data_IF_785483665075
#
_entry.id   IF_785483665075
#
_cell.length_a   1.000
_cell.length_b   1.000
_cell.length_c   1.000
_cell.angle_alpha   90.00
_cell.angle_beta   90.00
_cell.angle_gamma   90.00
#
_symmetry.space_group_name_H-M   'P 1'
#
loop_
_entity.id
_entity.type
_entity.pdbx_description
1 polymer ?
#
# COMPACT_ATOMS: atom_id res chain seq x y z
N UNK A 1 1.17 -14.45 1.26
CA UNK A 1 1.16 -13.25 1.40
C UNK A 1 1.89 -11.82 0.59
N UNK A 2 0.79 -11.15 -0.27
CA UNK A 2 1.87 -10.23 -1.02
C UNK A 2 2.38 -9.22 -0.61
N UNK A 3 2.95 -8.61 -0.65
CA UNK A 3 3.00 -6.90 0.10
C UNK A 3 2.01 -6.03 0.10
N UNK A 4 2.30 -5.41 1.52
CA UNK A 4 1.24 -4.23 1.85
C UNK A 4 0.80 -3.48 0.22
N UNK A 5 0.03 -2.74 -0.06
CA UNK A 5 -0.38 -1.53 -1.18
C UNK A 5 -1.05 -0.58 -0.38
N UNK A 6 -1.16 0.37 -0.77
CA UNK A 6 -1.56 1.76 -0.57
C UNK A 6 -1.46 2.07 -1.50
N UNK A 7 -2.24 3.51 -1.85
CA UNK A 7 -2.63 4.59 -2.23
C UNK A 7 -1.81 5.87 -1.48
N UNK A 8 -1.14 7.06 -2.33
CA UNK A 8 -0.35 8.39 -1.41
C UNK A 8 -1.57 9.11 -1.22
N UNK A 9 -2.18 9.44 0.15
CA UNK A 9 -3.24 10.08 0.72
C UNK A 9 -2.94 11.28 1.92
N UNK A 10 -2.46 12.13 2.23
CA UNK A 10 -2.22 13.26 3.41
C UNK A 10 -3.95 13.01 4.11
N UNK A 11 -3.41 12.63 5.14
CA UNK A 11 -2.31 11.99 6.21
C UNK A 11 -2.22 10.81 6.12
N UNK A 12 -2.56 10.02 5.56
CA UNK A 12 -2.75 8.37 5.72
C UNK A 12 -1.32 7.99 5.61
N UNK A 13 -0.87 8.20 3.92
CA UNK A 13 0.42 7.56 3.60
C UNK A 13 0.76 8.44 2.93
N UNK A 14 1.96 8.88 2.79
CA UNK A 14 2.60 10.15 2.37
C UNK A 14 4.00 9.19 1.92
N UNK A 15 4.95 10.23 0.86
CA UNK A 15 6.59 9.83 0.48
C UNK A 15 7.35 11.28 0.56
N UNK A 16 8.51 10.85 1.43
CA UNK A 16 9.69 11.71 0.86
C UNK A 16 10.05 12.01 -0.07
N UNK A 17 9.93 13.07 -1.11
CA UNK A 17 10.27 13.03 -2.32
C UNK A 17 11.95 13.56 -2.56
N UNK A 18 12.14 14.14 -1.31
CA UNK A 18 13.44 15.01 -1.38
C UNK A 18 14.91 14.67 -1.12
N UNK A 19 14.80 13.26 -0.33
CA UNK A 19 16.14 12.57 0.18
C UNK A 19 15.87 10.70 -0.28
N UNK A 20 17.03 10.58 -0.51
CA UNK A 20 17.70 8.94 -1.20
C UNK A 20 16.96 8.06 0.47
N UNK A 21 15.93 8.16 0.64
CA UNK A 21 15.19 6.82 1.51
C UNK A 21 14.97 5.38 0.57
N UNK A 22 15.49 4.28 0.96
CA UNK A 22 14.55 3.29 0.62
C UNK A 22 14.00 2.38 1.85
N UNK A 23 13.38 1.51 0.80
CA UNK A 23 12.22 -0.19 1.02
C UNK A 23 11.25 1.52 1.72
N UNK A 24 10.82 0.97 3.21
CA UNK A 24 9.61 1.57 3.62
C UNK A 24 10.02 2.60 4.44
N UNK A 25 11.16 3.30 5.03
CA UNK A 25 11.32 4.49 5.02
C UNK A 25 11.23 5.70 3.88
N UNK A 26 10.64 5.20 2.76
CA UNK A 26 10.64 6.23 2.25
C UNK A 26 8.55 6.37 2.18
N UNK A 27 8.19 5.82 2.88
CA UNK A 27 6.68 5.95 3.45
C UNK A 27 6.70 6.80 4.65
N UNK A 28 5.67 7.87 5.00
CA UNK A 28 5.12 8.33 6.55
C UNK A 28 3.41 8.42 6.43
N UNK A 29 3.15 8.62 7.92
CA UNK A 29 1.94 9.35 8.24
C UNK A 29 1.14 8.04 9.09
N UNK A 30 -0.07 8.30 9.01
CA UNK A 30 -0.49 7.94 10.27
C UNK A 30 -0.47 6.32 9.73
N UNK A 31 -1.13 6.06 8.56
CA UNK A 31 -1.40 4.13 7.94
C UNK A 31 0.03 3.82 8.46
N UNK A 32 1.03 4.22 7.95
CA UNK A 32 2.61 3.54 8.01
C UNK A 32 2.74 3.30 9.99
N UNK A 33 2.61 4.26 10.64
CA UNK A 33 2.61 4.11 11.66
C UNK A 33 1.92 2.92 12.18
N UNK A 34 0.71 2.69 12.30
CA UNK A 34 -0.51 1.72 12.16
C UNK A 34 0.10 0.26 12.01
N UNK A 35 0.34 0.24 10.76
CA UNK A 35 1.46 -0.52 9.71
C UNK A 35 2.55 -1.32 10.69
N UNK A 36 3.43 -0.30 10.82
CA UNK A 36 4.31 -0.32 11.88
C UNK A 36 4.44 -1.54 13.62
N UNK A 37 3.34 -0.76 13.98
CA UNK A 37 2.61 -1.28 15.37
C UNK A 37 2.53 -2.64 15.16
N UNK A 38 1.48 -2.76 14.16
CA UNK A 38 1.03 -4.29 13.97
C UNK A 38 2.08 -5.08 13.88
N UNK A 39 2.80 -4.69 12.67
CA UNK A 39 4.43 -5.64 12.43
C UNK A 39 4.83 -6.25 13.29
N UNK A 40 5.10 -4.86 14.68
CA UNK A 40 5.90 -5.32 15.83
C UNK A 40 5.50 -5.95 16.65
N UNK A 41 3.90 -5.95 17.12
CA UNK A 41 2.93 -6.41 17.61
C UNK A 41 2.83 -8.12 17.23
N UNK A 42 2.19 -8.08 15.50
CA UNK A 42 2.38 -10.13 15.79
C UNK A 42 3.61 -10.88 14.86
N UNK A 43 4.58 -9.46 15.16
CA UNK A 43 5.91 -10.70 14.63
C UNK A 43 6.42 -10.60 13.08
N UNK A 44 5.82 -10.05 11.87
CA UNK A 44 5.94 -9.84 10.58
C UNK A 44 6.66 -8.92 10.09
N UNK A 45 7.23 -8.77 8.78
CA UNK A 45 8.39 -8.03 7.91
C UNK A 45 7.32 -8.00 7.02
N UNK A 46 7.10 -6.50 6.45
CA UNK A 46 6.30 -6.30 5.23
C UNK A 46 7.46 -5.05 4.96
N UNK A 47 6.81 -5.46 2.67
CA UNK A 47 7.51 -4.02 2.25
C UNK A 47 6.29 -3.45 1.29
N UNK A 48 6.08 -2.23 1.64
CA UNK A 48 5.34 -0.93 1.77
C UNK A 48 5.22 -0.69 -0.24
N UNK A 49 4.35 -0.66 -0.58
CA UNK A 49 4.55 -0.55 -2.11
C UNK A 49 3.79 0.24 -2.15
N UNK A 50 3.14 1.02 -3.32
CA UNK A 50 2.13 1.70 -4.18
C UNK A 50 1.47 1.14 -5.16
N UNK A 51 0.15 1.08 -5.35
CA UNK A 51 -0.75 0.74 -6.11
C UNK A 51 -0.73 1.85 -7.56
N UNK A 52 -0.01 0.62 -8.84
CA UNK A 52 0.52 1.16 -9.39
C UNK A 52 -0.49 2.44 -10.43
N UNK A 53 -1.63 1.92 -10.53
CA UNK A 53 -2.42 2.56 -11.04
C UNK A 53 -3.22 3.63 -10.19
N UNK A 54 -2.78 3.83 -8.93
CA UNK A 54 -3.35 4.92 -8.05
C UNK A 54 -5.00 4.80 -7.34
N UNK A 55 -5.61 3.67 -7.80
CA UNK A 55 -6.68 3.84 -7.63
C UNK A 55 -7.05 2.57 -6.96
N UNK A 56 -8.48 2.95 -5.81
CA UNK A 56 -8.30 1.60 -4.99
C UNK A 56 -9.19 0.38 -5.13
N UNK A 57 -10.19 0.74 -6.37
CA UNK A 57 -10.89 -0.33 -7.37
C UNK A 57 -11.65 -0.12 -7.89
N UNK A 58 -11.76 -0.05 -8.84
CA UNK A 58 -13.28 0.06 -9.55
C UNK A 58 -13.46 -1.66 -10.01
N UNK A 59 -14.86 -2.12 -10.32
CA UNK A 59 -15.27 -3.18 -11.08
C UNK A 59 -15.67 -2.62 -12.75
N UNK A 60 -14.57 -3.18 -13.51
CA UNK A 60 -14.96 -3.00 -15.01
C UNK A 60 -16.30 -3.57 -15.50
N UNK A 61 -17.14 -2.86 -16.05
CA UNK A 61 -18.47 -3.45 -15.86
C UNK A 61 -18.80 -4.33 -17.30
N UNK A 62 -17.62 -4.40 -18.48
CA UNK A 62 -18.15 -5.20 -19.11
C UNK A 62 -17.01 -6.46 -18.89
N UNK A 63 -15.42 -6.39 -18.58
CA UNK A 63 -14.88 -7.74 -18.42
C UNK A 63 -15.13 -8.37 -16.98
N UNK A 64 -15.70 -7.42 -15.92
CA UNK A 64 -16.18 -7.77 -14.88
C UNK A 64 -14.82 -7.71 -13.53
N UNK A 65 -13.64 -7.39 -14.47
CA UNK A 65 -12.44 -7.17 -13.80
C UNK A 65 -12.23 -6.11 -12.28
N UNK A 66 -11.40 -6.14 -11.35
CA UNK A 66 -11.37 -4.94 -10.29
C UNK A 66 -10.02 -4.56 -10.99
N UNK A 67 -9.82 -3.10 -11.24
CA UNK A 67 -8.35 -2.55 -10.80
C UNK A 67 -8.05 -1.98 -9.38
N UNK A 68 -6.94 -1.06 -9.60
CA UNK A 68 -6.72 -0.54 -8.09
C UNK A 68 -5.98 -1.77 -6.67
N UNK A 69 -5.96 -1.48 -5.64
CA UNK A 69 -5.65 -2.04 -4.13
C UNK A 69 -6.55 -3.41 -4.09
N UNK A 70 -7.92 -2.95 -4.67
CA UNK A 70 -8.66 -4.45 -4.87
C UNK A 70 -8.15 -5.57 -5.55
N UNK A 71 -7.60 -4.79 -6.88
CA UNK A 71 -6.89 -6.18 -7.58
C UNK A 71 -5.57 -6.54 -7.08
N UNK A 72 -4.84 -5.72 -6.99
CA UNK A 72 -3.47 -6.48 -6.13
C UNK A 72 -4.06 -7.40 -4.94
N UNK A 73 -4.96 -7.31 -3.89
CA UNK A 73 -5.20 -8.03 -3.34
C UNK A 73 -5.51 -9.16 -3.74
N UNK A 74 -6.83 -9.39 -4.89
CA UNK A 74 -6.82 -10.64 -5.39
C UNK A 74 -6.45 -11.47 -5.91
N UNK A 75 -4.98 -10.86 -6.52
CA UNK A 75 -4.14 -11.65 -7.46
C UNK A 75 -3.28 -12.55 -6.27
N UNK A 76 -2.87 -12.19 -5.04
CA UNK A 76 -2.38 -12.57 -3.97
C UNK A 76 -3.10 -13.73 -2.82
N UNK A 77 -4.41 -13.77 -3.61
CA UNK A 77 -4.86 -15.13 -2.90
C UNK A 77 -4.53 -16.07 -3.11
#
# INVERSE_FOLDING_TARGET
>A
MGPPVATQEIPYVMMHYEKNYTGNARFYGFCVDLLEAVAREVGFSYRLELVPDRKYGAKDPETGEWNGIVRELMRHV
#
